data_IF_669704105881
#
_entry.id   IF_669704105881
#
_cell.length_a   1.000
_cell.length_b   1.000
_cell.length_c   1.000
_cell.angle_alpha   90.00
_cell.angle_beta   90.00
_cell.angle_gamma   90.00
#
_symmetry.space_group_name_H-M   'P 1'
#
loop_
_entity.id
_entity.type
_entity.pdbx_description
1 polymer ?
#
# COMPACT_ATOMS: atom_id res chain seq x y z
N UNK A 1 -31.13 -42.58 0.99
CA UNK A 1 -31.27 -41.34 0.05
C UNK A 1 -30.63 -40.11 0.44
N UNK A 2 -29.66 -39.33 0.20
CA UNK A 2 -29.07 -38.50 1.32
C UNK A 2 -29.57 -37.50 0.34
N UNK A 3 -30.22 -36.19 1.28
CA UNK A 3 -31.58 -35.42 1.10
C UNK A 3 -30.41 -33.98 -0.41
N UNK A 4 -30.74 -33.59 -1.08
CA UNK A 4 -30.03 -32.53 -2.00
C UNK A 4 -29.88 -31.29 -1.50
N UNK A 5 -30.90 -31.21 -0.24
CA UNK A 5 -31.06 -29.99 0.15
C UNK A 5 -30.20 -29.30 0.91
N UNK A 6 -29.63 -30.02 1.72
CA UNK A 6 -28.55 -29.63 2.71
C UNK A 6 -27.24 -29.09 2.12
N UNK A 7 -27.16 -29.64 1.03
CA UNK A 7 -25.78 -29.06 0.01
C UNK A 7 -25.93 -27.34 -0.32
N UNK A 8 -27.22 -27.01 -0.81
CA UNK A 8 -27.63 -25.74 -1.25
C UNK A 8 -27.35 -24.27 -0.22
N UNK A 9 -27.85 -25.08 0.95
CA UNK A 9 -27.96 -24.21 2.53
C UNK A 9 -26.54 -23.96 2.87
N UNK A 10 -25.41 -25.03 2.82
CA UNK A 10 -24.25 -24.82 3.07
C UNK A 10 -23.81 -23.73 1.83
N UNK A 11 -23.81 -24.14 0.84
CA UNK A 11 -23.14 -23.35 0.23
C UNK A 11 -23.89 -21.64 -0.08
N UNK A 12 -24.76 -21.57 -0.15
CA UNK A 12 -25.21 -19.87 0.01
C UNK A 12 -24.55 -19.67 1.65
N UNK A 13 -24.24 -20.74 2.46
CA UNK A 13 -23.69 -20.03 3.93
C UNK A 13 -22.45 -19.79 3.59
N UNK A 14 -21.39 -20.70 2.93
CA UNK A 14 -20.06 -20.02 2.79
C UNK A 14 -19.83 -19.26 1.88
N UNK A 15 -20.65 -19.06 0.48
CA UNK A 15 -20.92 -18.14 -0.18
C UNK A 15 -20.91 -16.61 0.71
N UNK A 16 -21.90 -16.65 1.66
CA UNK A 16 -22.12 -15.63 2.19
C UNK A 16 -21.20 -14.88 3.24
N UNK A 17 -20.29 -16.02 3.76
CA UNK A 17 -19.54 -15.35 4.91
C UNK A 17 -18.41 -14.97 4.11
N UNK A 18 -17.89 -16.13 2.50
CA UNK A 18 -17.03 -15.60 1.77
C UNK A 18 -16.84 -14.20 1.41
N UNK A 19 -18.03 -13.72 1.11
CA UNK A 19 -18.25 -12.54 0.66
C UNK A 19 -18.32 -11.62 1.89
N UNK A 20 -18.52 -11.71 2.80
CA UNK A 20 -18.13 -10.73 3.73
C UNK A 20 -16.49 -10.69 3.93
N UNK A 21 -16.44 -11.56 4.28
CA UNK A 21 -14.61 -11.66 4.55
C UNK A 21 -14.04 -10.49 3.16
N UNK A 22 -14.60 -10.57 2.06
CA UNK A 22 -14.24 -9.91 0.25
C UNK A 22 -14.02 -8.34 0.94
N UNK A 23 -15.50 -8.20 1.32
CA UNK A 23 -15.98 -6.68 1.99
C UNK A 23 -14.95 -6.17 2.99
N UNK A 24 -14.75 -6.92 4.13
CA UNK A 24 -13.81 -6.12 4.91
C UNK A 24 -12.54 -6.49 4.14
N UNK A 25 -12.05 -7.22 3.94
CA UNK A 25 -10.62 -7.11 3.04
C UNK A 25 -10.38 -5.39 2.61
N UNK A 26 -11.45 -5.13 1.42
CA UNK A 26 -11.34 -4.26 1.01
C UNK A 26 -11.42 -2.96 1.80
N UNK A 27 -12.08 -2.80 2.36
CA UNK A 27 -12.08 -1.97 3.10
C UNK A 27 -11.27 -1.50 4.00
N UNK A 28 -10.38 -2.72 4.56
CA UNK A 28 -9.17 -2.65 5.20
C UNK A 28 -7.95 -1.53 4.98
N UNK A 29 -7.93 -2.46 3.54
CA UNK A 29 -6.96 -1.71 2.89
C UNK A 29 -7.10 -0.20 1.80
N UNK A 30 -8.66 -0.07 1.74
CA UNK A 30 -9.21 0.82 1.22
C UNK A 30 -8.97 1.65 2.53
N UNK A 31 -9.05 1.85 3.81
CA UNK A 31 -8.95 2.64 4.94
C UNK A 31 -7.39 2.94 4.74
N UNK A 32 -5.93 1.55 4.86
CA UNK A 32 -4.09 1.99 4.99
C UNK A 32 -4.27 3.05 3.92
N UNK A 33 -4.66 2.72 2.32
CA UNK A 33 -4.75 3.22 1.56
C UNK A 33 -4.94 5.19 1.37
N UNK A 34 -5.80 5.43 2.08
CA UNK A 34 -6.20 6.44 1.83
C UNK A 34 -5.37 7.03 3.68
N UNK A 35 -5.31 6.56 4.21
CA UNK A 35 -4.34 7.12 5.50
C UNK A 35 -2.83 7.37 5.16
N UNK A 36 -2.32 6.34 4.49
CA UNK A 36 -1.29 6.92 3.91
C UNK A 36 -1.33 8.01 2.63
N UNK A 37 -1.96 7.98 1.89
CA UNK A 37 -1.98 9.41 1.24
C UNK A 37 -2.70 10.26 1.60
N UNK A 38 -3.35 10.40 2.99
CA UNK A 38 -3.83 11.63 3.79
C UNK A 38 -2.45 11.99 4.53
N UNK A 39 -1.90 11.22 5.18
CA UNK A 39 -0.72 11.09 5.95
C UNK A 39 0.21 11.90 5.25
N UNK A 40 0.93 11.39 4.10
CA UNK A 40 1.23 11.67 3.04
C UNK A 40 0.73 13.65 2.43
N UNK A 41 -0.14 13.59 2.53
CA UNK A 41 -0.32 14.97 2.30
C UNK A 41 -0.55 16.65 3.92
N UNK A 42 -0.37 16.25 5.04
CA UNK A 42 -0.56 16.60 6.03
C UNK A 42 0.62 16.73 6.49
N UNK A 43 1.38 15.56 6.17
CA UNK A 43 3.41 15.39 6.26
C UNK A 43 3.98 16.92 5.73
N UNK A 44 4.19 17.60 6.06
CA UNK A 44 4.89 18.52 5.68
C UNK A 44 6.55 18.13 5.50
N UNK A 45 6.85 18.18 4.75
CA UNK A 45 8.53 18.20 4.17
C UNK A 45 9.40 19.56 3.44
N UNK A 46 9.78 20.04 5.17
CA UNK A 46 10.78 20.87 5.14
C UNK A 46 12.34 20.56 5.54
N UNK A 47 13.26 20.90 4.51
CA UNK A 47 14.46 20.35 4.40
C UNK A 47 15.06 19.02 4.75
N UNK A 48 14.08 18.42 4.39
CA UNK A 48 14.78 16.93 5.23
C UNK A 48 13.66 16.77 5.83
N UNK A 49 13.54 17.53 7.25
CA UNK A 49 12.66 17.22 8.60
C UNK A 49 11.28 16.77 7.98
N UNK A 50 10.87 15.72 9.07
CA UNK A 50 9.14 15.65 8.83
C UNK A 50 8.17 16.79 9.92
N UNK A 51 7.36 17.36 9.22
CA UNK A 51 6.54 18.28 10.21
C UNK A 51 5.26 18.00 9.84
N UNK A 52 4.56 17.43 11.19
CA UNK A 52 2.81 17.41 11.14
C UNK A 52 3.01 18.38 12.13
N UNK A 53 1.43 19.03 11.56
CA UNK A 53 0.58 20.00 11.48
C UNK A 53 1.69 21.29 12.03
N UNK A 54 2.67 21.84 11.58
CA UNK A 54 3.73 22.51 12.51
C UNK A 54 4.68 22.14 13.48
N UNK A 55 4.47 21.15 14.31
CA UNK A 55 5.15 20.35 14.55
C UNK A 55 6.46 19.59 14.29
N UNK A 56 8.07 19.55 14.40
CA UNK A 56 9.08 19.45 14.06
C UNK A 56 8.35 17.49 14.42
N UNK A 57 8.40 16.55 13.67
CA UNK A 57 8.74 15.33 14.44
C UNK A 57 10.11 14.63 14.76
N UNK A 58 9.82 14.94 15.67
CA UNK A 58 11.66 14.42 16.75
C UNK A 58 12.48 13.02 16.32
N UNK A 59 11.22 12.28 15.77
CA UNK A 59 12.33 10.82 15.60
C UNK A 59 13.00 10.81 14.06
N UNK A 60 14.02 11.07 14.17
CA UNK A 60 15.35 11.03 13.19
C UNK A 60 15.21 9.31 12.42
N UNK A 61 15.65 9.06 11.35
CA UNK A 61 15.20 7.58 11.16
C UNK A 61 16.28 6.39 12.30
N UNK A 62 16.37 6.05 12.70
CA UNK A 62 16.81 5.25 14.22
C UNK A 62 17.96 4.35 13.42
N UNK A 63 17.68 3.73 12.49
CA UNK A 63 18.06 2.78 11.30
C UNK A 63 18.94 4.17 10.74
N UNK A 64 19.70 5.05 10.04
CA UNK A 64 20.18 5.68 9.50
C UNK A 64 21.02 6.36 10.96
N UNK A 65 20.87 6.43 12.02
CA UNK A 65 21.38 7.27 13.05
C UNK A 65 22.16 6.10 13.87
N UNK A 66 22.03 5.13 13.99
CA UNK A 66 22.52 4.03 14.69
C UNK A 66 23.10 3.31 13.64
N UNK A 67 22.85 3.29 12.35
CA UNK A 67 23.85 2.59 11.73
C UNK A 67 24.04 2.78 10.68
N UNK A 68 24.19 4.02 10.46
CA UNK A 68 24.12 4.80 9.12
C UNK A 68 23.67 4.14 8.07
N UNK A 69 22.51 3.67 7.79
CA UNK A 69 21.94 2.69 7.34
C UNK A 69 20.75 3.82 6.69
N UNK A 70 20.79 4.08 5.08
CA UNK A 70 19.37 4.58 4.32
C UNK A 70 17.84 3.45 4.33
N UNK A 71 17.44 3.80 5.16
CA UNK A 71 16.05 3.04 5.51
C UNK A 71 15.28 2.96 4.12
N UNK A 72 14.91 2.07 3.58
CA UNK A 72 14.13 1.85 2.28
C UNK A 72 12.72 2.94 2.94
N UNK A 73 11.86 2.25 4.21
CA UNK A 73 10.69 2.75 4.77
C UNK A 73 10.44 4.61 4.99
N UNK A 74 11.55 5.33 5.90
CA UNK A 74 11.46 6.28 5.64
C UNK A 74 11.94 7.49 4.44
N UNK A 75 12.93 6.31 3.42
CA UNK A 75 12.92 7.09 2.31
C UNK A 75 11.67 7.18 1.58
N UNK A 76 10.57 6.22 0.99
CA UNK A 76 9.39 6.19 0.38
C UNK A 76 8.72 6.76 1.73
N UNK A 77 8.81 7.18 2.88
CA UNK A 77 7.53 8.07 3.24
C UNK A 77 7.70 9.81 2.91
N UNK A 78 8.86 10.29 2.59
CA UNK A 78 9.66 10.93 2.25
C UNK A 78 9.43 11.62 0.64
N UNK A 79 9.56 10.38 0.30
CA UNK A 79 9.12 10.15 -1.61
C UNK A 79 7.76 11.02 -1.99
N UNK A 80 6.95 9.94 -0.47
CA UNK A 80 5.72 10.15 -0.79
C UNK A 80 4.78 11.43 -0.81
N UNK A 81 5.61 11.81 0.27
CA UNK A 81 5.47 13.48 0.92
C UNK A 81 5.66 14.52 -0.20
N UNK A 82 6.68 14.30 -1.02
CA UNK A 82 7.59 15.16 -1.90
C UNK A 82 6.66 14.81 -2.85
N UNK A 83 5.80 14.04 -3.65
CA UNK A 83 5.22 13.53 -4.14
C UNK A 83 3.41 13.97 -4.64
N UNK A 84 3.27 14.28 -2.98
CA UNK A 84 2.20 14.33 -2.44
C UNK A 84 1.97 16.38 -2.16
N UNK A 85 3.22 16.71 -2.43
CA UNK A 85 3.33 18.50 -2.87
C UNK A 85 3.83 18.45 -3.74
N UNK A 86 3.87 17.65 -5.04
CA UNK A 86 3.69 17.97 -6.36
C UNK A 86 5.43 17.90 -7.03
N UNK A 87 6.16 17.68 -5.69
CA UNK A 87 7.90 17.25 -6.33
C UNK A 87 7.92 16.14 -6.57
N UNK A 88 8.12 15.93 -7.82
CA UNK A 88 8.67 14.53 -8.50
C UNK A 88 10.05 14.33 -8.45
N UNK A 89 10.82 15.85 -8.68
CA UNK A 89 12.59 15.21 -8.55
C UNK A 89 13.04 15.08 -7.38
N UNK A 90 12.43 15.57 -6.22
CA UNK A 90 12.65 15.39 -4.79
C UNK A 90 12.13 14.07 -4.81
N UNK A 91 11.15 13.83 -4.88
CA UNK A 91 10.94 11.85 -4.64
C UNK A 91 11.92 11.31 -5.25
N UNK A 92 12.03 11.28 -6.24
CA UNK A 92 13.05 10.16 -6.98
C UNK A 92 14.51 9.87 -6.40
N UNK A 93 15.09 11.52 -5.57
CA UNK A 93 15.93 11.40 -4.90
C UNK A 93 16.05 10.76 -4.17
N UNK A 94 14.54 10.77 -3.00
CA UNK A 94 14.84 9.99 -1.37
C UNK A 94 14.07 8.65 -1.90
N UNK A 95 13.62 7.59 -3.05
CA UNK A 95 13.40 6.58 -3.31
C UNK A 95 13.14 6.19 -5.05
N UNK A 96 13.65 5.95 -5.45
CA UNK A 96 13.75 5.66 -7.21
C UNK A 96 12.33 4.98 -7.39
N UNK A 97 12.24 4.46 -6.38
CA UNK A 97 10.49 3.41 -6.76
C UNK A 97 9.73 3.88 -6.25
N UNK A 98 9.63 5.58 -5.22
CA UNK A 98 8.64 5.72 -4.44
C UNK A 98 7.43 6.50 -5.63
N UNK A 99 8.02 6.87 -6.40
CA UNK A 99 6.74 7.24 -7.60
C UNK A 99 6.00 6.33 -8.00
N UNK A 100 6.43 5.46 -8.58
CA UNK A 100 5.88 3.90 -8.75
C UNK A 100 5.19 3.40 -7.32
N UNK A 101 5.37 2.99 -6.71
CA UNK A 101 4.64 2.80 -5.31
C UNK A 101 3.48 3.90 -5.23
N UNK A 102 3.84 4.83 -4.99
CA UNK A 102 2.98 6.02 -4.87
C UNK A 102 1.54 5.72 -5.95
N UNK A 103 1.72 5.71 -7.29
CA UNK A 103 0.94 5.96 -8.07
C UNK A 103 0.43 4.75 -8.16
N UNK A 104 0.88 3.43 -7.86
CA UNK A 104 0.16 2.21 -7.02
C UNK A 104 -0.77 2.73 -5.71
N UNK A 105 -0.72 2.83 -5.31
CA UNK A 105 -1.00 3.37 -4.01
C UNK A 105 -2.66 4.22 -4.20
N UNK A 106 -2.14 5.49 -4.99
CA UNK A 106 -3.35 6.06 -5.40
C UNK A 106 -3.99 5.41 -6.39
N UNK A 107 -3.95 4.49 -7.64
CA UNK A 107 -4.88 3.34 -7.97
C UNK A 107 -5.48 2.22 -7.27
N UNK A 108 -5.11 1.84 -5.92
CA UNK A 108 -5.88 1.05 -5.33
C UNK A 108 -6.66 1.20 -4.79
N UNK A 109 -7.05 2.79 -4.17
CA UNK A 109 -8.19 3.61 -3.70
C UNK A 109 -9.64 3.17 -4.50
N UNK A 110 -9.30 3.69 -5.85
CA UNK A 110 -10.68 3.82 -7.03
C UNK A 110 -10.63 2.26 -7.06
N UNK A 111 -9.75 1.45 -7.30
CA UNK A 111 -10.00 -0.14 -7.42
C UNK A 111 -10.94 -1.02 -6.32
N UNK A 112 -10.42 -0.36 -5.45
CA UNK A 112 -11.30 -1.19 -3.85
C UNK A 112 -12.63 -0.25 -3.81
N UNK A 113 -12.51 1.14 -4.05
CA UNK A 113 -14.10 1.49 -3.77
C UNK A 113 -14.81 0.49 -5.05
N UNK A 114 -14.49 0.67 -6.27
CA UNK A 114 -15.23 -0.47 -7.13
C UNK A 114 -15.53 -1.59 -6.81
N UNK A 115 -14.72 -2.34 -6.34
CA UNK A 115 -14.77 -3.58 -5.25
C UNK A 115 -16.44 -3.77 -4.30
N UNK A 116 -15.42 -2.93 -3.53
CA UNK A 116 -17.10 -2.23 -2.24
C UNK A 116 -18.16 -2.12 -3.14
N UNK A 117 -18.37 -0.91 -4.15
CA UNK A 117 -19.83 -1.03 -4.44
C UNK A 117 -20.15 -1.92 -5.74
N UNK A 118 -19.98 -2.61 -6.39
CA UNK A 118 -19.85 -3.73 -7.21
C UNK A 118 -20.83 -4.74 -5.97
N UNK A 119 -20.20 -5.15 -4.98
CA UNK A 119 -21.48 -6.25 -3.79
C UNK A 119 -22.34 -6.28 -4.24
N UNK A 120 -23.32 -6.94 -4.82
CA UNK A 120 -23.02 -8.31 -4.90
C UNK A 120 -22.85 -9.30 -5.87
N UNK A 121 -22.35 -8.31 -7.28
CA UNK A 121 -21.45 -9.43 -8.38
C UNK A 121 -20.07 -9.16 -8.26
N UNK A 122 -19.78 -10.27 -8.90
CA UNK A 122 -18.69 -10.91 -8.75
C UNK A 122 -17.50 -9.98 -9.78
N UNK A 123 -16.78 -9.60 -9.35
CA UNK A 123 -15.86 -9.10 -10.00
C UNK A 123 -15.17 -9.54 -11.25
N UNK A 124 -14.87 -8.73 -12.33
CA UNK A 124 -13.95 -9.42 -13.82
C UNK A 124 -13.18 -10.35 -13.29
N UNK A 125 -12.49 -11.99 -13.42
CA UNK A 125 -11.52 -12.53 -13.07
C UNK A 125 -10.07 -11.86 -13.55
N UNK A 126 -10.08 -11.05 -14.74
CA UNK A 126 -9.16 -10.59 -15.17
C UNK A 126 -8.48 -9.60 -14.21
N UNK A 127 -9.89 -8.66 -13.29
CA UNK A 127 -9.64 -7.49 -12.90
C UNK A 127 -8.71 -7.72 -11.52
N UNK A 128 -9.03 -9.00 -11.01
CA UNK A 128 -8.46 -9.92 -9.94
C UNK A 128 -7.15 -10.07 -10.39
N UNK A 129 -7.18 -10.78 -10.98
CA UNK A 129 -5.73 -11.60 -11.53
C UNK A 129 -4.65 -10.17 -12.21
N UNK A 130 -4.77 -9.26 -12.45
CA UNK A 130 -4.25 -8.37 -12.78
C UNK A 130 -3.62 -7.41 -11.55
N UNK A 131 -5.07 -6.81 -10.76
CA UNK A 131 -4.17 -6.20 -9.56
C UNK A 131 -3.22 -7.23 -8.27
N UNK A 132 -4.18 -8.54 -8.29
CA UNK A 132 -2.99 -9.69 -7.45
C UNK A 132 -1.55 -9.67 -8.25
N UNK A 133 -1.46 -9.61 -9.65
CA UNK A 133 -0.48 -9.70 -10.16
C UNK A 133 0.80 -8.56 -10.09
N UNK A 134 0.09 -7.52 -9.90
CA UNK A 134 0.72 -5.83 -9.78
C UNK A 134 1.31 -5.76 -7.99
N UNK A 135 0.24 -6.60 -7.23
CA UNK A 135 0.70 -6.42 -5.84
C UNK A 135 1.98 -6.99 -5.78
N UNK A 136 1.74 -8.39 -6.14
CA UNK A 136 3.02 -9.50 -6.13
C UNK A 136 4.42 -8.69 -6.79
N UNK A 137 3.74 -8.38 -7.78
CA UNK A 137 5.02 -7.42 -8.65
C UNK A 137 5.76 -6.38 -7.65
N UNK A 138 5.17 -5.86 -7.18
CA UNK A 138 5.48 -4.39 -6.52
C UNK A 138 6.19 -5.19 -5.43
N UNK A 139 5.76 -6.00 -4.49
CA UNK A 139 6.35 -6.48 -3.76
C UNK A 139 7.59 -7.26 -4.20
N UNK A 140 7.53 -7.78 -4.39
CA UNK A 140 8.83 -8.36 -5.05
C UNK A 140 10.02 -7.52 -5.40
N UNK A 141 9.68 -6.08 -5.71
CA UNK A 141 10.50 -5.02 -6.16
C UNK A 141 11.05 -4.61 -4.74
N UNK A 142 10.05 -4.29 -3.98
CA UNK A 142 10.32 -3.53 -2.57
C UNK A 142 11.58 -4.77 -1.91
N UNK A 143 11.22 -6.05 -1.93
CA UNK A 143 11.96 -7.05 -1.45
C UNK A 143 13.21 -6.96 -2.18
N UNK A 144 13.57 -7.07 -3.35
CA UNK A 144 14.33 -6.91 -3.83
C UNK A 144 15.26 -5.53 -3.59
N UNK A 145 14.87 -4.51 -4.12
CA UNK A 145 15.26 -3.29 -3.63
C UNK A 145 15.93 -3.18 -2.56
N UNK A 146 14.68 -3.50 -1.14
CA UNK A 146 15.85 -3.88 0.14
C UNK A 146 16.64 -4.50 0.59
N UNK A 147 16.54 -5.62 -0.74
CA UNK A 147 17.94 -6.60 0.02
C UNK A 147 19.02 -5.93 -1.06
N UNK A 148 19.03 -5.33 -2.03
CA UNK A 148 20.47 -4.48 -2.86
C UNK A 148 20.47 -3.76 -1.92
N UNK A 149 19.47 -2.74 -0.83
CA UNK A 149 20.27 -1.60 -0.69
C UNK A 149 20.79 -2.06 0.99
N UNK A 150 19.85 -3.76 1.41
CA UNK A 150 21.04 -3.85 2.94
C UNK A 150 22.24 -4.62 2.29
N UNK A 151 22.28 -6.00 1.31
CA UNK A 151 23.15 -6.52 0.72
C UNK A 151 24.41 -5.47 -0.08
N UNK A 152 24.18 -4.39 -0.63
CA UNK A 152 25.40 -3.36 -0.58
C UNK A 152 26.16 -2.88 0.87
N UNK A 153 25.32 -3.30 2.28
CA UNK A 153 26.65 -2.81 3.06
C UNK A 153 27.11 -3.94 3.48
N UNK A 154 26.78 -5.39 2.81
CA UNK A 154 27.63 -6.61 3.24
C UNK A 154 28.91 -6.71 2.22
N UNK A 155 28.67 -5.87 1.42
CA UNK A 155 29.61 -6.33 0.13
C UNK A 155 30.97 -4.69 0.03
#
# INVERSE_FOLDING_TARGET
>A
MAHPISNRKKTKIANGASNEYQVVHHIIILFLCAAILTGSLLLQLSEGELYLFGFKWPHRCLLYETFGIKCALCGLTRSFCSLAHGNFRQALRFHNLGPLIFAFTCFQVPYRIHGVIIHPKKMGRKLIKINSSLTVTISILIFVNWFVYLGGLIL
#
